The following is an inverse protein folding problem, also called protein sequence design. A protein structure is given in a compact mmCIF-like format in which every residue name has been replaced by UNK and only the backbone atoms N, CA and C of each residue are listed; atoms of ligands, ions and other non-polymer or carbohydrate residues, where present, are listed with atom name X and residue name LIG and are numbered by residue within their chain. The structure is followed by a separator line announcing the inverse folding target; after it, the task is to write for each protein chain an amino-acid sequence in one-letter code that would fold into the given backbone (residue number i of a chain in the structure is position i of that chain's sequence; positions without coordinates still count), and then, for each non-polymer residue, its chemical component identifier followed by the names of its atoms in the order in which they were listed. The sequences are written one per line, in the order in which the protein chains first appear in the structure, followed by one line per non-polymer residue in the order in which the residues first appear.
data_IF_940266573765
#
_entry.id   IF_940266573765
#
_cell.length_a   1.000
_cell.length_b   1.000
_cell.length_c   1.000
_cell.angle_alpha   90.00
_cell.angle_beta   90.00
_cell.angle_gamma   90.00
#
_symmetry.space_group_name_H-M   'P 1'
#
loop_
_entity.id
_entity.type
_entity.pdbx_description
1 polymer ?
#
# COMPACT_ATOMS: atom_id res chain seq x y z
N UNK A 1 28.25 4.67 -37.39
CA UNK A 1 27.31 4.73 -36.59
C UNK A 1 26.19 4.36 -36.32
N UNK A 2 25.74 3.23 -36.24
CA UNK A 2 24.68 2.37 -35.88
C UNK A 2 24.32 1.74 -34.34
N UNK A 3 26.22 1.44 -33.68
CA UNK A 3 26.48 0.87 -32.17
C UNK A 3 25.82 1.99 -31.24
N UNK A 4 26.49 3.35 -31.66
CA UNK A 4 25.50 3.81 -30.40
C UNK A 4 24.26 3.85 -30.12
N UNK A 5 22.93 3.63 -31.52
CA UNK A 5 21.95 3.55 -31.30
C UNK A 5 21.40 2.18 -30.74
N UNK A 6 22.14 1.12 -31.11
CA UNK A 6 21.84 -0.19 -30.69
C UNK A 6 21.57 -0.07 -28.82
N UNK A 7 23.21 0.44 -28.42
CA UNK A 7 23.33 0.47 -27.10
C UNK A 7 22.42 1.18 -26.30
N UNK A 8 22.08 1.98 -26.96
CA UNK A 8 20.95 2.97 -25.95
C UNK A 8 19.83 2.32 -26.22
N UNK A 9 19.06 1.73 -27.52
CA UNK A 9 17.88 0.72 -27.64
C UNK A 9 17.90 0.02 -26.36
N UNK A 10 19.03 -1.25 -26.24
CA UNK A 10 18.98 -2.32 -25.30
C UNK A 10 19.22 -1.69 -23.97
N UNK A 11 20.08 -0.51 -23.49
CA UNK A 11 19.75 0.06 -22.05
C UNK A 11 18.35 0.42 -21.92
N UNK A 12 17.26 1.10 -22.88
CA UNK A 12 16.32 1.32 -22.47
C UNK A 12 15.57 0.41 -21.82
N UNK A 13 15.40 -0.65 -22.89
CA UNK A 13 14.83 -2.23 -22.29
C UNK A 13 14.95 -2.36 -21.33
N UNK A 14 16.32 -2.74 -20.71
CA UNK A 14 16.97 -3.01 -19.53
C UNK A 14 16.23 -1.86 -18.58
N UNK A 15 16.11 -0.69 -18.11
CA UNK A 15 15.12 0.04 -17.55
C UNK A 15 13.98 0.06 -17.00
N UNK A 16 13.49 -0.02 -18.31
CA UNK A 16 11.99 -0.23 -18.60
C UNK A 16 11.62 -1.85 -18.14
N UNK A 17 12.46 -2.57 -17.85
CA UNK A 17 12.17 -4.08 -17.35
C UNK A 17 12.09 -4.05 -15.80
N UNK A 18 13.25 -2.91 -15.32
CA UNK A 18 13.04 -3.15 -13.87
C UNK A 18 12.34 -2.15 -13.31
N UNK A 19 11.98 -1.10 -14.15
CA UNK A 19 10.61 -0.46 -13.86
C UNK A 19 9.40 -1.25 -13.21
N UNK A 20 9.70 -2.10 -14.29
CA UNK A 20 8.52 -2.79 -14.44
C UNK A 20 8.22 -4.02 -13.33
N UNK A 21 9.53 -4.31 -13.20
CA UNK A 21 9.25 -5.57 -11.65
C UNK A 21 8.87 -4.34 -10.39
N UNK A 22 9.71 -3.07 -10.31
CA UNK A 22 8.93 -2.71 -9.27
C UNK A 22 7.82 -2.11 -9.33
N UNK A 23 6.87 -1.83 -10.59
CA UNK A 23 5.55 -2.17 -10.42
C UNK A 23 4.85 -3.21 -10.43
N UNK A 24 5.09 -4.17 -10.59
CA UNK A 24 4.50 -5.97 -10.06
C UNK A 24 4.38 -5.80 -8.69
N UNK A 25 5.94 -5.78 -7.95
CA UNK A 25 6.17 -5.97 -6.63
C UNK A 25 5.20 -5.05 -5.68
N UNK A 26 5.15 -3.83 -6.10
CA UNK A 26 4.42 -3.24 -5.36
C UNK A 26 2.84 -3.24 -5.13
N UNK A 27 2.42 -3.56 -6.73
CA UNK A 27 1.18 -4.10 -6.87
C UNK A 27 0.46 -5.38 -6.22
N UNK A 28 1.81 -6.30 -5.66
CA UNK A 28 1.59 -7.58 -5.14
C UNK A 28 1.34 -7.24 -3.79
N UNK A 29 2.20 -6.58 -3.55
CA UNK A 29 2.23 -5.98 -2.39
C UNK A 29 0.89 -5.17 -1.45
N UNK A 30 0.53 -4.30 -2.06
CA UNK A 30 -0.83 -4.11 -1.86
C UNK A 30 -2.10 -5.12 -1.77
N UNK A 31 -1.65 -6.02 -2.97
CA UNK A 31 -2.68 -7.19 -2.63
C UNK A 31 -2.77 -8.29 -1.75
N UNK A 32 -1.79 -8.43 -1.12
CA UNK A 32 -1.42 -9.36 0.12
C UNK A 32 -1.95 -8.62 1.10
N UNK A 33 -0.97 -7.11 1.40
CA UNK A 33 -1.63 -6.46 2.44
C UNK A 33 -3.67 -6.27 2.59
N UNK A 34 -3.87 -5.98 1.44
CA UNK A 34 -5.03 -5.62 1.15
C UNK A 34 -6.20 -7.02 2.01
N UNK A 35 -5.88 -8.03 0.97
CA UNK A 35 -6.29 -9.61 1.59
C UNK A 35 -6.60 -9.83 3.41
N UNK A 36 -5.52 -8.89 3.52
CA UNK A 36 -5.30 -9.44 5.45
C UNK A 36 -5.94 -8.59 5.55
N UNK A 37 -6.08 -7.31 5.58
CA UNK A 37 -6.92 -6.42 5.55
C UNK A 37 -8.55 -6.29 5.56
N UNK A 38 -8.51 -6.54 4.38
CA UNK A 38 -10.36 -7.28 4.57
C UNK A 38 -10.23 -8.60 5.81
N UNK A 39 -9.73 -8.98 5.82
CA UNK A 39 -10.14 -10.47 7.00
C UNK A 39 -10.12 -9.93 7.96
N UNK A 40 -9.24 -9.28 8.42
CA UNK A 40 -8.25 -8.98 10.26
C UNK A 40 -8.54 -7.96 10.43
N UNK A 41 -8.42 -7.03 10.33
CA UNK A 41 -8.75 -5.52 10.27
C UNK A 41 -10.17 -4.95 11.19
N UNK A 42 -11.46 -5.61 10.51
CA UNK A 42 -12.54 -5.34 11.47
C UNK A 42 -12.41 -6.50 11.93
N UNK A 43 -12.70 -6.58 13.48
CA UNK A 43 -13.39 -7.67 13.84
C UNK A 43 -14.56 -7.42 15.20
N UNK A 44 -15.14 -8.46 15.59
CA UNK A 44 -16.15 -8.00 16.56
C UNK A 44 -15.67 -7.66 18.14
N UNK A 45 -16.44 -6.33 18.26
CA UNK A 45 -16.14 -5.75 19.62
C UNK A 45 -14.44 -5.75 19.97
N UNK A 46 -14.28 -5.16 18.71
CA UNK A 46 -12.59 -4.51 18.46
C UNK A 46 -12.42 -2.94 19.26
N UNK A 47 -11.34 -3.51 20.17
CA UNK A 47 -10.45 -2.40 21.09
C UNK A 47 -9.47 -2.23 20.22
N UNK A 48 -8.74 -0.93 20.15
CA UNK A 48 -7.47 -0.17 19.67
C UNK A 48 -6.59 -1.20 19.30
N UNK A 49 -6.49 -1.48 20.54
CA UNK A 49 -5.23 -3.06 20.29
C UNK A 49 -5.41 -4.31 19.78
N UNK A 50 -6.56 -4.85 19.21
CA UNK A 50 -6.99 -5.63 17.93
C UNK A 50 -6.58 -5.18 16.77
N UNK A 51 -7.17 -3.90 16.40
CA UNK A 51 -6.75 -3.25 15.26
C UNK A 51 -5.21 -3.16 14.70
N UNK A 52 -4.59 -2.54 16.23
CA UNK A 52 -3.41 -2.15 15.90
C UNK A 52 -2.63 -3.60 15.77
N UNK A 53 -3.12 -4.77 16.22
CA UNK A 53 -2.61 -6.16 15.88
C UNK A 53 -2.44 -6.49 14.34
N UNK A 54 -3.94 -6.41 14.03
CA UNK A 54 -4.19 -6.42 12.26
C UNK A 54 -3.37 -5.33 11.21
N UNK A 55 -3.21 -3.78 12.04
CA UNK A 55 -2.36 -3.00 10.67
C UNK A 55 -0.83 -3.72 10.85
N UNK A 56 -0.54 -4.00 12.29
CA UNK A 56 0.83 -5.10 12.07
C UNK A 56 1.29 -6.25 11.38
N UNK A 57 -0.02 -6.99 11.18
CA UNK A 57 0.07 -7.90 9.89
C UNK A 57 -0.12 -7.88 8.48
N UNK A 58 -0.89 -6.57 8.56
CA UNK A 58 -1.29 -6.22 7.13
C UNK A 58 0.25 -5.50 6.40
N UNK A 59 1.00 -4.60 7.41
CA UNK A 59 1.99 -4.17 7.12
C UNK A 59 3.09 -5.00 7.39
N UNK A 60 3.11 -6.38 7.72
CA UNK A 60 4.17 -7.39 7.42
C UNK A 60 4.28 -8.06 6.14
N UNK A 61 3.01 -8.48 5.93
CA UNK A 61 2.64 -8.98 4.74
C UNK A 61 3.18 -8.45 3.45
N UNK A 62 2.70 -6.99 3.45
CA UNK A 62 3.31 -6.19 2.15
C UNK A 62 4.72 -5.94 2.33
N UNK A 63 5.10 -5.75 3.80
CA UNK A 63 6.63 -5.76 3.66
C UNK A 63 7.81 -6.89 3.00
N UNK A 64 6.75 -8.26 3.37
CA UNK A 64 7.30 -9.30 2.90
C UNK A 64 7.68 -9.64 1.29
N UNK A 65 6.39 -8.81 0.60
CA UNK A 65 6.88 -8.69 -0.58
C UNK A 65 7.35 -7.41 -1.29
N UNK A 66 8.19 -6.87 -0.60
CA UNK A 66 8.57 -5.81 -0.51
C UNK A 66 10.04 -5.82 -0.63
N UNK A 67 10.14 -6.78 -0.16
CA UNK A 67 11.69 -7.25 0.53
C UNK A 67 12.59 -7.67 -0.71
N UNK A 68 11.86 -7.90 -1.42
CA UNK A 68 12.39 -8.30 -2.81
C UNK A 68 13.36 -7.82 -4.27
N UNK A 69 12.73 -6.57 -3.62
CA UNK A 69 12.85 -5.07 -4.23
C UNK A 69 14.47 -4.84 -4.21
N UNK A 70 15.20 -5.41 -6.05
CA UNK A 70 16.61 -4.82 -5.85
C UNK A 70 16.85 -3.59 -6.53
N UNK A 71 16.30 -2.85 -7.23
CA UNK A 71 16.28 -1.47 -7.90
C UNK A 71 15.07 -0.27 -7.34
N UNK A 72 14.44 -0.83 -6.25
CA UNK A 72 14.00 0.23 -5.45
C UNK A 72 13.68 -0.21 -4.54
N UNK A 73 13.61 1.05 -3.38
CA UNK A 73 13.32 1.42 -2.36
C UNK A 73 12.27 1.60 -2.01
N UNK A 74 11.73 0.94 -0.99
CA UNK A 74 10.09 1.73 -0.36
C UNK A 74 10.25 2.49 0.15
N UNK A 75 9.58 3.15 0.07
CA UNK A 75 9.15 4.53 0.84
C UNK A 75 8.12 4.13 2.07
N UNK A 76 6.91 3.90 1.92
CA UNK A 76 5.83 3.59 3.26
C UNK A 76 4.43 3.24 2.23
N UNK A 77 3.71 3.05 2.94
CA UNK A 77 2.24 2.30 2.96
C UNK A 77 1.39 3.00 3.42
N UNK A 78 0.27 3.10 3.33
CA UNK A 78 -0.86 3.40 3.95
C UNK A 78 -2.06 2.16 3.81
N UNK A 79 -2.57 2.18 4.64
CA UNK A 79 -3.99 1.46 5.21
C UNK A 79 -4.98 1.97 5.28
N UNK A 80 -6.49 2.34 4.90
CA UNK A 80 -7.57 2.66 4.37
C UNK A 80 -8.66 3.03 4.59
N UNK A 81 -9.70 3.85 5.09
CA UNK A 81 -11.21 3.12 4.43
C UNK A 81 -11.20 4.26 3.18
N UNK A 82 -11.89 3.48 2.06
CA UNK A 82 -11.89 3.98 1.17
C UNK A 82 -12.70 5.32 0.82
N UNK A 83 -12.95 6.36 0.30
CA UNK A 83 -13.72 7.09 0.53
C UNK A 83 -15.01 7.13 -0.90
N UNK A 84 -16.60 7.15 -0.79
CA UNK A 84 -17.50 6.30 -1.16
C UNK A 84 -17.87 7.13 -2.43
N UNK A 85 -17.53 8.77 -2.54
CA UNK A 85 -17.04 9.69 -3.21
C UNK A 85 -16.09 9.67 -4.03
N UNK A 86 -15.01 9.11 -4.11
CA UNK A 86 -13.53 8.66 -5.18
C UNK A 86 -13.93 7.82 -5.72
N UNK A 87 -13.84 8.31 -7.43
CA UNK A 87 -13.94 7.39 -8.32
C UNK A 87 -12.73 6.35 -8.63
N UNK A 88 -11.59 6.82 -7.90
CA UNK A 88 -10.09 5.47 -7.98
C UNK A 88 -10.06 5.02 -6.62
N UNK A 89 -10.77 4.85 -6.19
CA UNK A 89 -10.77 4.13 -4.58
C UNK A 89 -9.41 4.78 -3.63
N UNK A 90 -9.60 6.15 -3.94
CA UNK A 90 -9.09 6.78 -3.00
C UNK A 90 -9.12 6.96 -1.57
N UNK A 91 -8.53 7.15 -0.42
CA UNK A 91 -8.81 7.78 1.13
C UNK A 91 -9.62 8.96 1.38
N UNK A 92 -9.97 9.54 2.04
CA UNK A 92 -10.33 10.71 2.28
C UNK A 92 -9.16 11.41 2.15
N UNK A 93 -9.36 12.92 1.57
CA UNK A 93 -8.22 13.73 1.36
C UNK A 93 -6.85 13.28 0.34
N UNK A 94 -7.10 11.92 -0.49
CA UNK A 94 -6.48 11.74 -1.93
C UNK A 94 -5.30 10.58 -1.31
N UNK A 95 -4.41 9.93 -1.95
CA UNK A 95 -3.46 9.46 -1.84
C UNK A 95 -2.10 10.45 -1.29
N UNK A 96 -1.40 9.49 -0.29
CA UNK A 96 -0.16 10.15 0.20
C UNK A 96 0.79 10.02 -1.10
N UNK A 97 1.46 11.51 -1.36
CA UNK A 97 2.30 11.98 -2.10
C UNK A 97 3.88 11.69 -1.56
N UNK A 98 4.60 12.47 -2.49
CA UNK A 98 6.12 11.55 -1.96
C UNK A 98 6.84 11.55 -0.45
N UNK A 99 7.52 10.59 -0.08
CA UNK A 99 7.77 10.06 1.15
C UNK A 99 6.31 10.20 2.20
N UNK A 100 5.47 9.56 1.62
CA UNK A 100 3.84 10.07 1.90
C UNK A 100 3.44 10.85 3.07
N UNK A 101 3.92 12.19 2.78
CA UNK A 101 3.66 13.87 2.87
C UNK A 101 1.79 13.71 2.32
N UNK A 102 1.35 14.32 2.73
CA UNK A 102 -0.47 14.70 2.48
C UNK A 102 -1.17 13.77 2.11
N UNK A 103 -1.93 13.29 2.14
CA UNK A 103 -3.40 12.91 1.68
C UNK A 103 -3.92 11.87 2.90
N UNK A 104 -4.84 11.26 2.77
CA UNK A 104 -5.37 10.48 3.71
C UNK A 104 -5.47 11.09 5.30
N UNK A 105 -6.44 11.96 5.37
CA UNK A 105 -6.82 12.42 5.95
C UNK A 105 -7.92 12.74 7.20
N UNK A 106 -8.44 11.30 7.04
CA UNK A 106 -9.42 10.54 7.85
C UNK A 106 -9.36 9.23 7.94
N UNK A 107 -9.70 8.28 8.39
CA UNK A 107 -9.86 6.87 8.60
C UNK A 107 -8.71 6.17 7.82
N UNK A 108 -7.52 6.55 8.46
CA UNK A 108 -6.24 6.23 7.58
C UNK A 108 -4.99 6.57 8.68
N UNK A 109 -4.18 5.00 8.08
CA UNK A 109 -2.73 4.35 8.95
C UNK A 109 -1.90 4.93 8.12
N UNK A 110 -1.05 5.20 8.14
CA UNK A 110 0.45 5.39 7.73
C UNK A 110 1.51 4.80 7.90
N UNK A 111 2.40 4.43 7.53
CA UNK A 111 3.64 3.34 7.68
C UNK A 111 4.77 4.13 6.81
N UNK A 112 5.89 4.08 7.45
CA UNK A 112 7.44 4.64 6.74
C UNK A 112 7.57 3.52 6.75
N UNK A 113 8.94 2.90 5.66
CA UNK A 113 9.69 1.93 5.61
C UNK A 113 11.06 1.98 6.30
N UNK A 114 11.07 1.44 7.02
CA UNK A 114 12.40 1.07 7.63
C UNK A 114 13.37 0.51 6.96
N UNK A 115 14.39 0.88 6.43
CA UNK A 115 15.20 0.03 5.30
C UNK A 115 16.61 -0.65 6.27
N UNK A 116 16.87 -0.63 7.20
CA UNK A 116 18.10 -1.41 8.36
C UNK A 116 16.87 -2.25 8.61
N UNK A 117 15.36 -2.61 9.12
CA UNK A 117 15.00 -3.64 9.54
C UNK A 117 14.69 -4.23 8.44
N UNK A 118 14.17 -3.63 7.10
CA UNK A 118 13.17 -3.76 6.34
C UNK A 118 11.74 -4.23 6.55
N UNK A 119 11.08 -3.72 7.53
CA UNK A 119 9.80 -3.44 7.82
C UNK A 119 9.14 -2.12 8.00
N UNK A 120 7.96 -2.22 7.84
CA UNK A 120 6.97 -0.46 8.00
C UNK A 120 6.31 -0.60 9.15
N UNK A 121 6.70 0.58 9.43
CA UNK A 121 6.70 1.18 10.97
C UNK A 121 5.43 2.22 10.85
N UNK A 122 4.53 2.35 11.73
CA UNK A 122 3.29 3.48 11.77
C UNK A 122 3.99 4.41 12.05
N UNK A 123 3.89 5.21 11.92
CA UNK A 123 4.00 6.40 11.81
C UNK A 123 3.35 7.53 12.16
N UNK A 124 1.64 8.28 11.41
CA UNK A 124 0.74 8.74 11.86
C UNK A 124 -0.77 7.99 11.25
N UNK A 125 -1.88 8.76 11.67
CA UNK A 125 -3.15 7.94 11.49
C UNK A 125 -3.80 7.28 12.51
N UNK A 126 -4.94 7.20 12.91
CA UNK A 126 -6.01 6.33 13.14
C UNK A 126 -7.26 5.86 12.52
N UNK A 127 -7.97 4.43 12.39
CA UNK A 127 -8.75 4.37 11.94
C UNK A 127 -8.89 2.99 12.93
N UNK A 128 -10.67 3.74 13.85
CA UNK A 128 -10.80 3.03 14.97
C UNK A 128 -12.36 2.39 14.86
N UNK A 129 -13.16 3.36 13.97
CA UNK A 129 -14.34 2.67 13.58
C UNK A 129 -14.67 2.08 12.31
N UNK A 130 -13.66 0.81 11.89
CA UNK A 130 -13.86 -0.11 10.95
C UNK A 130 -15.57 -0.76 11.21
N UNK A 131 -16.01 -0.62 10.07
CA UNK A 131 -17.83 -1.02 10.49
C UNK A 131 -17.72 -2.77 9.09
N UNK A 132 -17.81 -3.92 9.58
CA UNK A 132 -18.00 -4.88 8.71
C UNK A 132 -19.39 -5.40 9.16
N UNK A 133 -20.44 -4.76 9.67
CA UNK A 133 -21.40 -5.12 10.36
C UNK A 133 -22.67 -4.92 9.28
N UNK A 134 -23.71 -5.61 9.15
CA UNK A 134 -24.82 -5.14 8.45
C UNK A 134 -24.76 -5.29 7.07
N UNK A 135 -25.49 -4.09 6.16
CA UNK A 135 -25.71 -4.62 4.55
C UNK A 135 -24.76 -3.43 3.74
N UNK A 136 -24.04 -2.70 4.90
CA UNK A 136 -23.16 -1.71 4.32
C UNK A 136 -21.87 -1.63 4.99
N UNK A 137 -21.06 -2.16 4.38
CA UNK A 137 -19.65 -2.86 4.80
C UNK A 137 -18.65 -1.97 4.24
N UNK A 138 -17.53 -1.50 5.09
CA UNK A 138 -16.72 -0.95 4.96
C UNK A 138 -15.59 -1.05 3.80
N UNK A 139 -15.17 -0.52 3.20
CA UNK A 139 -14.11 -0.73 1.89
C UNK A 139 -12.86 -0.40 2.82
N UNK A 140 -11.82 -1.43 2.34
CA UNK A 140 -10.47 -1.06 2.98
C UNK A 140 -9.74 -0.87 1.88
N UNK A 141 -8.10 0.01 1.61
CA UNK A 141 -7.41 0.05 0.93
C UNK A 141 -6.01 -0.11 1.64
N UNK A 142 -5.40 -0.56 0.72
CA UNK A 142 -3.95 -0.51 0.57
C UNK A 142 -2.97 -0.14 -0.17
N UNK A 143 -2.26 1.41 0.39
CA UNK A 143 -1.40 2.24 -0.79
C UNK A 143 -0.13 1.98 -0.41
N UNK A 144 1.23 1.53 -1.52
CA UNK A 144 2.76 1.37 -1.10
C UNK A 144 3.10 2.05 -2.21
N UNK A 145 3.97 2.50 -1.88
CA UNK A 145 4.91 3.85 -2.58
C UNK A 145 6.25 3.23 -2.69
N UNK A 146 7.07 3.21 -3.44
CA UNK A 146 8.35 2.47 -4.12
C UNK A 146 8.88 3.80 -4.95
N UNK A 147 10.45 3.57 -4.05
CA UNK A 147 11.01 4.88 -5.35
C UNK A 147 12.32 3.52 -6.13
N UNK A 148 11.83 4.03 -7.40
CA UNK A 148 12.54 2.81 -8.14
C UNK A 148 14.17 3.92 -8.76
N UNK A 149 14.73 3.33 -8.83
CA UNK A 149 16.39 4.06 -9.19
C UNK A 149 16.70 3.96 -10.50
N UNK A 150 16.67 4.47 -11.52
CA UNK A 150 17.80 4.08 -12.64
C UNK A 150 18.99 3.81 -12.47
N UNK A 151 19.95 2.62 -13.37
CA UNK A 151 20.77 2.71 -13.51
C UNK A 151 21.61 3.37 -14.12
N UNK A 152 21.71 4.11 -15.40
CA UNK A 152 21.82 4.53 -16.28
C UNK A 152 21.83 6.10 -16.42
N UNK A 153 20.66 6.54 -15.29
CA UNK A 153 20.52 7.89 -14.97
C UNK A 153 19.83 8.91 -16.26
N UNK A 154 19.83 8.02 -17.74
CA UNK A 154 19.61 8.80 -18.72
C UNK A 154 17.88 9.03 -18.76
N UNK A 155 17.10 8.40 -17.40
CA UNK A 155 15.71 8.95 -17.71
C UNK A 155 15.15 9.81 -16.37
N UNK A 156 16.46 10.37 -15.77
CA UNK A 156 16.43 10.82 -14.59
C UNK A 156 17.11 9.85 -12.99
N UNK A 157 17.29 10.57 -12.28
CA UNK A 157 17.80 9.53 -11.02
C UNK A 157 17.16 8.23 -10.31
N UNK A 158 15.68 9.01 -10.04
CA UNK A 158 14.49 8.28 -9.83
C UNK A 158 13.25 8.27 -9.92
N UNK A 159 12.52 7.24 -10.25
CA UNK A 159 11.00 7.39 -10.14
C UNK A 159 10.24 6.93 -9.22
N UNK A 160 8.87 7.84 -8.85
CA UNK A 160 8.14 7.35 -7.67
C UNK A 160 7.39 6.28 -8.44
N UNK A 161 7.05 5.00 -7.86
CA UNK A 161 5.76 4.20 -8.02
C UNK A 161 5.06 4.01 -7.05
N UNK A 162 3.55 3.43 -7.68
CA UNK A 162 2.42 3.34 -6.70
C UNK A 162 2.03 2.43 -7.46
N UNK A 163 1.65 1.90 -5.56
CA UNK A 163 0.15 0.81 -6.17
C UNK A 163 -0.39 1.14 -5.20
N UNK A 164 -2.09 0.83 -5.49
CA UNK A 164 -2.96 0.43 -4.44
C UNK A 164 -3.81 -0.33 -4.57
N UNK A 165 -4.52 -1.15 -3.91
CA UNK A 165 -5.34 -2.29 -4.32
C UNK A 165 -6.70 -2.07 -2.97
N UNK A 166 -7.84 -2.19 -3.55
CA UNK A 166 -9.20 -1.74 -2.83
C UNK A 166 -9.56 -3.48 -2.46
N UNK A 167 -9.99 -3.35 -1.11
CA UNK A 167 -11.30 -4.56 -0.88
C UNK A 167 -12.13 -4.33 -0.04
N UNK A 168 -13.16 -4.84 0.10
CA UNK A 168 -14.20 -4.93 0.89
C UNK A 168 -13.88 -5.51 1.88
N UNK A 169 -14.40 -5.20 3.22
CA UNK A 169 -14.02 -6.04 4.53
C UNK A 169 -15.17 -7.53 4.64
N UNK A 170 -14.43 -8.66 4.92
CA UNK A 170 -15.60 -9.66 5.49
C UNK A 170 -16.58 -8.89 6.08
N UNK A 171 -18.13 -10.07 5.95
CA UNK A 171 -18.85 -9.42 6.65
C UNK A 171 -19.03 -10.12 8.15
N UNK A 172 -19.20 -9.85 9.08
CA UNK A 172 -19.01 -10.19 10.29
C UNK A 172 -20.60 -11.35 10.65
N UNK A 173 -20.57 -11.94 11.61
CA UNK A 173 -21.96 -13.07 11.97
C UNK A 173 -22.53 -11.21 12.31
N UNK A 174 -24.30 -11.56 12.13
CA UNK A 174 -25.31 -10.60 13.15
C UNK A 174 -24.85 -10.75 14.76
N UNK A 175 -24.81 -12.11 15.16
CA UNK A 175 -24.30 -12.17 16.94
C UNK A 175 -22.49 -11.51 17.51
N UNK A 176 -21.95 -10.96 16.43
CA UNK A 176 -20.52 -10.41 16.66
C UNK A 176 -20.95 -8.33 16.30
N UNK A 177 -21.93 -8.60 15.78
CA UNK A 177 -22.39 -7.24 15.65
C UNK A 177 -23.10 -6.51 16.87
N UNK A 178 -22.72 -5.06 17.21
CA UNK A 178 -23.68 -3.98 18.11
C UNK A 178 -25.06 -4.03 18.32
N UNK A 179 -26.27 -4.50 18.81
CA UNK A 179 -27.66 -4.77 18.60
C UNK A 179 -27.84 -6.42 17.87
N UNK A 180 -26.93 -7.42 17.97
CA UNK A 180 -27.50 -8.78 17.65
C UNK A 180 -28.37 -9.89 19.05
#
# INVERSE_FOLDING_TARGET
MVLPVMILIVVGIIEFGMLFTSYSTSTASTRSGARLAATAYAQAGSVASAQNAALTQIALSSAADLKVLTNGTPVGMAVYKVNPAATDGAPFGGYPGDAMAGGCSSSCVKFTWNPTTKTMTQTTGSWTNADACGVTVDTIGVFVQVQHKYITGFFGSNRTVTGHTVMRLEPLPSDQCPGG
#
